data_IF_222993004233
#
_entry.id   IF_222993004233
#
_cell.length_a   1.000
_cell.length_b   1.000
_cell.length_c   1.000
_cell.angle_alpha   90.00
_cell.angle_beta   90.00
_cell.angle_gamma   90.00
#
_symmetry.space_group_name_H-M   'P 1'
#
loop_
_entity.id
_entity.type
_entity.pdbx_description
1 polymer ?
#
# COMPACT_ATOMS: atom_id res chain seq x y z
N UNK A 1 -15.58 16.64 -1.68
CA UNK A 1 -16.01 15.91 -1.44
C UNK A 1 -15.06 15.10 -0.33
N UNK A 2 -13.96 15.37 -0.08
CA UNK A 2 -12.84 14.52 0.48
C UNK A 2 -13.22 14.56 1.41
N UNK A 3 -14.04 15.56 2.52
CA UNK A 3 -14.70 15.27 3.91
C UNK A 3 -15.71 14.29 4.24
N UNK A 4 -16.37 13.15 3.21
CA UNK A 4 -17.04 12.41 3.01
C UNK A 4 -16.43 11.16 3.72
N UNK A 5 -14.85 11.20 3.49
CA UNK A 5 -13.75 9.81 3.84
C UNK A 5 -14.15 10.10 5.21
N UNK A 6 -13.99 11.22 6.38
CA UNK A 6 -14.32 11.08 7.36
C UNK A 6 -15.89 11.22 8.21
N UNK A 7 -17.05 11.36 7.43
CA UNK A 7 -18.49 11.78 8.05
C UNK A 7 -18.39 10.33 8.73
N UNK A 8 -19.36 11.01 9.87
CA UNK A 8 -19.86 10.04 10.92
C UNK A 8 -21.14 9.96 9.95
N UNK A 9 -21.67 10.66 9.40
CA UNK A 9 -23.35 10.36 8.89
C UNK A 9 -23.28 8.77 8.28
N UNK A 10 -24.39 8.77 8.92
CA UNK A 10 -24.84 6.85 8.39
C UNK A 10 -25.53 7.34 7.06
N UNK A 11 -25.53 8.30 6.17
CA UNK A 11 -26.46 8.62 4.88
C UNK A 11 -26.44 7.45 4.27
N UNK A 12 -27.24 6.35 3.58
CA UNK A 12 -27.05 5.85 2.47
C UNK A 12 -26.75 5.75 1.27
N UNK A 13 -25.81 6.97 1.52
CA UNK A 13 -24.85 7.34 -0.39
C UNK A 13 -24.10 6.50 -1.07
N UNK A 14 -23.97 6.22 -2.28
CA UNK A 14 -23.29 5.64 -2.89
C UNK A 14 -21.67 5.93 -2.28
N UNK A 15 -21.42 7.50 -2.41
CA UNK A 15 -20.48 7.51 -1.47
C UNK A 15 -19.74 7.57 -0.34
N UNK A 16 -21.15 7.00 0.64
CA UNK A 16 -20.74 6.47 2.10
C UNK A 16 -20.41 5.03 1.95
N UNK A 17 -20.87 4.54 1.04
CA UNK A 17 -20.83 2.98 0.90
C UNK A 17 -19.82 2.22 0.33
N UNK A 18 -18.91 3.20 -0.95
CA UNK A 18 -17.89 3.10 -1.16
C UNK A 18 -16.95 3.69 -0.17
N UNK A 19 -16.69 4.54 0.76
CA UNK A 19 -15.85 4.56 1.79
C UNK A 19 -15.91 3.82 2.95
N UNK A 20 -17.08 3.11 3.04
CA UNK A 20 -17.26 2.10 4.69
C UNK A 20 -16.44 0.86 3.80
N UNK A 21 -16.76 0.75 2.80
CA UNK A 21 -16.39 -0.55 1.76
C UNK A 21 -14.71 -0.91 1.63
N UNK A 22 -14.07 0.15 1.42
CA UNK A 22 -12.70 0.48 1.60
C UNK A 22 -12.29 0.50 2.62
N UNK A 23 -12.77 1.18 3.54
CA UNK A 23 -12.01 1.15 5.21
C UNK A 23 -12.31 0.05 6.20
N UNK A 24 -13.21 -0.69 5.51
CA UNK A 24 -13.79 -2.20 5.53
C UNK A 24 -12.48 -3.17 5.19
N UNK A 25 -12.20 -3.38 3.91
CA UNK A 25 -10.74 -3.68 3.55
C UNK A 25 -9.64 -3.26 4.35
N UNK A 26 -9.44 -2.27 4.18
CA UNK A 26 -8.19 -1.47 4.76
C UNK A 26 -8.39 -2.26 6.03
N UNK A 27 -9.18 -2.36 6.66
CA UNK A 27 -8.83 -3.26 8.56
C UNK A 27 -8.75 -4.33 8.32
N UNK A 28 -9.13 -5.44 7.78
CA UNK A 28 -8.93 -6.36 7.04
C UNK A 28 -7.74 -6.56 6.82
N UNK A 29 -7.25 -6.02 6.14
CA UNK A 29 -5.53 -6.19 5.25
C UNK A 29 -4.80 -5.96 6.72
N UNK A 30 -5.12 -4.98 7.30
CA UNK A 30 -4.29 -4.26 8.50
C UNK A 30 -4.92 -5.45 9.39
N UNK A 31 -5.44 -5.69 10.15
CA UNK A 31 -5.61 -6.80 10.72
C UNK A 31 -4.67 -8.43 10.60
N UNK A 32 -5.32 -8.95 9.40
CA UNK A 32 -4.11 -10.33 8.93
C UNK A 32 -3.06 -10.05 8.79
N UNK A 33 -2.58 -8.98 8.94
CA UNK A 33 -1.01 -8.40 8.70
C UNK A 33 -0.72 -8.31 10.08
N UNK A 34 -1.17 -7.49 11.07
CA UNK A 34 -0.86 -7.52 12.50
C UNK A 34 -0.99 -8.79 13.29
N UNK A 35 -1.89 -9.29 13.05
CA UNK A 35 -2.16 -10.87 13.88
C UNK A 35 -1.76 -11.49 13.65
N UNK A 36 -0.83 -11.97 12.20
CA UNK A 36 -0.01 -13.07 11.47
C UNK A 36 -0.70 -13.84 10.39
N UNK A 37 -2.08 -13.55 10.66
CA UNK A 37 -2.88 -14.14 9.76
C UNK A 37 -2.88 -14.56 8.16
N UNK A 38 -1.81 -13.29 7.81
CA UNK A 38 -1.44 -12.60 6.39
C UNK A 38 0.13 -13.21 6.91
N UNK A 39 0.80 -14.06 5.92
CA UNK A 39 2.04 -14.10 5.74
C UNK A 39 2.87 -14.20 4.40
N UNK A 40 4.31 -14.26 4.71
CA UNK A 40 4.93 -14.23 3.72
C UNK A 40 4.93 -15.96 2.91
N UNK A 41 5.76 -16.08 1.82
CA UNK A 41 4.96 -16.95 0.77
C UNK A 41 5.98 -18.64 1.58
N UNK A 42 6.82 -18.34 2.66
CA UNK A 42 7.62 -19.23 3.21
C UNK A 42 6.77 -19.47 5.26
N UNK A 43 5.49 -18.85 5.04
CA UNK A 43 4.37 -19.43 6.11
C UNK A 43 5.27 -17.91 7.45
N UNK A 44 6.04 -17.13 6.97
CA UNK A 44 6.22 -16.65 7.94
C UNK A 44 5.86 -14.61 8.32
N UNK A 45 5.55 -14.20 9.69
CA UNK A 45 5.45 -13.34 9.87
C UNK A 45 5.85 -11.87 8.83
N UNK A 46 4.93 -11.27 8.46
CA UNK A 46 5.28 -9.72 7.88
C UNK A 46 6.12 -8.85 8.91
N UNK A 47 7.42 -8.34 8.52
CA UNK A 47 8.08 -7.67 9.41
C UNK A 47 8.38 -6.03 8.73
N UNK A 48 7.87 -6.10 7.99
CA UNK A 48 8.39 -4.76 6.74
C UNK A 48 7.36 -4.76 5.71
N UNK A 49 6.92 -2.64 5.78
CA UNK A 49 5.93 -2.41 4.23
C UNK A 49 6.29 -1.42 3.92
N UNK A 50 6.49 -1.68 2.32
CA UNK A 50 7.14 -0.76 1.68
C UNK A 50 5.40 0.37 0.95
N UNK A 51 5.97 1.31 1.32
CA UNK A 51 5.15 1.96 0.15
C UNK A 51 5.32 2.82 -1.30
N UNK A 52 5.04 2.17 -2.42
CA UNK A 52 5.89 3.21 -3.34
C UNK A 52 4.90 4.40 -4.14
N UNK A 53 4.83 5.12 -4.32
CA UNK A 53 3.98 6.07 -4.14
C UNK A 53 5.18 7.57 -4.42
N UNK A 54 3.99 8.40 -5.09
CA UNK A 54 4.83 9.63 -4.88
C UNK A 54 3.69 11.22 -4.97
N UNK A 55 4.53 12.04 -4.60
CA UNK A 55 3.31 13.22 -4.16
C UNK A 55 2.66 12.95 -2.51
N UNK A 56 1.13 12.62 -3.23
CA UNK A 56 0.04 12.81 -2.50
C UNK A 56 -0.14 11.32 -1.72
N UNK A 57 0.44 10.41 -3.00
CA UNK A 57 1.00 8.75 -2.29
C UNK A 57 1.58 8.86 -2.35
N UNK A 58 3.08 9.30 -1.26
CA UNK A 58 4.09 9.31 -0.05
C UNK A 58 4.12 10.38 0.49
N UNK A 59 4.52 11.58 0.38
CA UNK A 59 4.55 12.74 1.85
C UNK A 59 3.41 13.04 3.07
N UNK A 60 2.42 12.29 2.55
CA UNK A 60 1.24 11.85 4.06
C UNK A 60 1.12 10.86 4.24
N UNK A 61 1.23 10.00 4.23
CA UNK A 61 1.76 8.66 4.61
C UNK A 61 2.52 8.56 5.67
N UNK A 62 3.87 9.08 4.68
CA UNK A 62 5.46 9.30 5.32
C UNK A 62 5.31 9.97 6.88
N UNK A 63 4.34 10.97 6.28
CA UNK A 63 4.80 12.43 7.53
C UNK A 63 4.03 11.64 8.62
N UNK A 64 2.64 11.32 8.72
CA UNK A 64 1.95 10.49 9.29
C UNK A 64 2.75 9.26 10.36
N UNK A 65 3.39 8.47 9.62
CA UNK A 65 4.31 7.65 10.06
C UNK A 65 5.58 8.17 11.23
N UNK A 66 6.11 8.81 10.49
CA UNK A 66 7.17 9.66 11.23
C UNK A 66 6.47 10.66 12.51
N UNK A 67 5.03 11.22 12.13
CA UNK A 67 4.92 11.94 13.56
C UNK A 67 4.70 11.19 14.43
N UNK A 68 4.10 9.97 14.57
CA UNK A 68 3.38 8.55 15.22
C UNK A 68 4.13 7.31 15.32
N UNK A 69 5.36 7.75 15.09
CA UNK A 69 6.29 6.70 14.73
C UNK A 69 6.42 6.21 16.69
N UNK A 70 6.46 6.68 17.57
CA UNK A 70 6.18 6.97 19.14
C UNK A 70 5.14 5.57 19.74
N UNK A 71 4.03 5.31 18.92
CA UNK A 71 3.16 4.70 18.94
C UNK A 71 3.00 3.30 17.41
N UNK A 72 4.41 3.12 16.77
CA UNK A 72 4.65 2.38 16.12
C UNK A 72 4.40 0.50 16.75
N UNK A 73 3.91 0.07 15.58
CA UNK A 73 3.71 -1.23 16.30
C UNK A 73 5.28 -2.39 15.69
N UNK A 74 5.44 -3.24 15.43
CA UNK A 74 6.46 -4.17 15.38
C UNK A 74 6.87 -4.16 14.03
N UNK A 75 5.88 -3.94 12.77
CA UNK A 75 5.85 -3.57 11.61
C UNK A 75 6.27 -2.62 11.02
N UNK A 76 7.99 -2.34 10.39
CA UNK A 76 8.54 -1.73 9.88
C UNK A 76 8.29 -0.51 8.38
N UNK A 77 7.66 0.46 8.57
CA UNK A 77 7.65 1.29 7.13
C UNK A 77 8.27 1.43 6.63
N UNK A 78 8.39 1.82 5.30
CA UNK A 78 9.48 1.84 4.25
C UNK A 78 9.11 2.84 2.79
N UNK A 79 9.10 3.84 2.36
CA UNK A 79 8.99 4.51 1.23
C UNK A 79 9.77 4.69 0.42
N UNK A 80 9.36 4.47 -0.82
CA UNK A 80 10.02 4.29 -2.07
C UNK A 80 9.11 5.75 -3.19
N UNK A 81 9.70 6.70 -3.57
CA UNK A 81 8.82 7.71 -4.06
C UNK A 81 9.92 8.09 -5.46
N UNK A 82 11.18 8.90 -5.44
CA UNK A 82 11.60 9.24 -6.36
C UNK A 82 12.20 8.09 -7.43
N UNK A 83 12.37 8.15 -8.51
CA UNK A 83 13.19 7.34 -9.28
C UNK A 83 14.77 7.84 -9.10
N UNK A 84 14.69 7.07 -7.95
CA UNK A 84 16.24 7.38 -7.69
C UNK A 84 16.84 5.64 -7.46
N UNK A 85 17.33 5.02 -8.79
CA UNK A 85 17.83 3.80 -8.31
C UNK A 85 19.11 2.95 -7.10
N UNK A 86 19.64 4.25 -7.02
CA UNK A 86 20.53 3.83 -5.87
C UNK A 86 19.83 4.21 -4.34
N UNK A 87 18.58 4.79 -4.05
CA UNK A 87 17.62 4.33 -3.12
C UNK A 87 17.25 3.57 -2.80
N UNK A 88 16.34 3.26 -4.00
CA UNK A 88 15.65 1.57 -4.15
C UNK A 88 16.45 0.99 -3.47
N UNK A 89 17.92 0.85 -4.44
CA UNK A 89 18.61 -0.60 -3.65
C UNK A 89 18.94 -0.55 -2.29
N UNK A 90 19.09 0.85 -1.88
CA UNK A 90 20.16 0.21 -0.31
C UNK A 90 18.90 0.18 0.52
N UNK A 91 17.59 0.59 0.36
CA UNK A 91 16.03 -0.17 0.75
C UNK A 91 16.00 -1.52 0.89
N UNK A 92 16.26 -2.18 -0.67
CA UNK A 92 16.07 -3.60 -1.05
C UNK A 92 16.98 -4.44 -0.55
N UNK A 93 18.62 -3.94 0.07
CA UNK A 93 19.50 -4.85 0.71
C UNK A 93 19.24 -4.80 1.83
N UNK A 94 18.31 -3.69 2.46
CA UNK A 94 17.83 -4.16 4.14
C UNK A 94 16.67 -4.71 4.35
N UNK A 95 15.89 -5.49 3.04
CA UNK A 95 14.88 -6.10 3.01
C UNK A 95 15.19 -7.15 3.20
N UNK A 96 14.30 -8.59 3.73
CA UNK A 96 13.72 -9.90 3.71
C UNK A 96 12.72 -10.03 2.62
N UNK A 97 12.79 -10.35 1.49
CA UNK A 97 11.70 -10.29 0.61
C UNK A 97 10.62 -11.34 1.35
N UNK A 98 10.86 -12.38 1.83
CA UNK A 98 9.93 -13.24 2.36
C UNK A 98 9.40 -12.80 3.36
N UNK A 99 9.53 -11.77 4.10
CA UNK A 99 8.87 -10.59 5.55
C UNK A 99 8.45 -9.13 4.68
N UNK A 100 8.42 -8.94 3.55
CA UNK A 100 7.89 -8.22 3.11
C UNK A 100 7.03 -7.53 2.34
N UNK A 101 5.49 -6.83 2.68
CA UNK A 101 4.50 -6.06 1.85
C UNK A 101 5.12 -5.21 0.64
N UNK A 102 4.68 -5.08 -0.40
CA UNK A 102 5.29 -3.92 -0.86
C UNK A 102 3.73 -3.27 -1.68
N UNK A 103 3.06 -2.13 -1.21
CA UNK A 103 1.84 -1.48 -1.29
C UNK A 103 2.48 -0.42 -2.78
N UNK A 104 1.72 -0.24 -3.91
CA UNK A 104 1.89 0.09 -4.82
C UNK A 104 0.60 1.26 -5.00
N UNK A 105 1.32 2.78 -4.63
CA UNK A 105 0.05 3.41 -4.86
C UNK A 105 -0.20 4.50 -5.50
N UNK A 106 -0.71 4.61 -7.15
CA UNK A 106 -1.30 5.05 -8.05
C UNK A 106 -2.51 5.13 -8.13
N UNK A 107 -3.14 6.41 -8.50
CA UNK A 107 -4.65 6.36 -8.57
C UNK A 107 -4.82 5.71 -10.25
N UNK A 108 -4.65 6.20 -11.12
CA UNK A 108 -4.44 5.94 -12.20
C UNK A 108 -3.77 4.79 -12.75
N UNK A 109 -2.56 4.14 -11.83
CA UNK A 109 -1.84 3.34 -12.18
C UNK A 109 -0.57 3.66 -13.96
N UNK A 110 -0.68 4.60 -13.66
CA UNK A 110 0.38 4.98 -14.59
C UNK A 110 1.42 5.85 -14.38
N UNK A 111 1.66 6.51 -13.33
CA UNK A 111 2.54 7.44 -12.83
C UNK A 111 3.65 6.82 -13.31
N UNK A 112 4.76 7.56 -14.10
CA UNK A 112 5.95 6.79 -14.32
C UNK A 112 6.82 6.04 -12.92
N UNK A 113 7.25 7.60 -12.20
CA UNK A 113 7.89 6.85 -11.18
C UNK A 113 7.24 5.82 -10.32
N UNK A 114 6.29 6.20 -10.26
CA UNK A 114 5.83 4.91 -9.21
C UNK A 114 5.96 3.62 -10.16
N UNK A 115 5.77 3.39 -11.03
CA UNK A 115 5.51 2.10 -11.92
C UNK A 115 7.10 2.09 -11.90
N UNK A 116 7.60 2.58 -12.47
CA UNK A 116 9.40 2.45 -12.87
C UNK A 116 10.03 1.65 -11.41
N UNK A 117 9.70 2.24 -10.02
CA UNK A 117 9.89 1.47 -9.02
C UNK A 117 9.71 0.20 -8.46
N UNK A 118 8.13 0.88 -8.66
CA UNK A 118 7.13 -0.81 -8.78
C UNK A 118 7.89 -2.35 -9.62
N UNK A 119 8.30 -2.12 -10.71
CA UNK A 119 8.98 -2.81 -11.85
C UNK A 119 9.99 -3.14 -11.03
N UNK A 120 10.92 -2.52 -10.88
CA UNK A 120 12.02 -2.38 -9.91
C UNK A 120 12.39 -3.45 -8.70
N UNK A 121 11.11 -3.29 -8.04
CA UNK A 121 10.88 -3.78 -6.78
C UNK A 121 10.42 -5.24 -7.10
N UNK A 122 9.87 -5.02 -7.98
CA UNK A 122 8.63 -6.80 -8.28
C UNK A 122 9.90 -7.79 -9.17
N UNK A 123 10.86 -6.96 -10.03
CA UNK A 123 12.20 -7.65 -10.64
C UNK A 123 13.00 -8.25 -9.52
N UNK A 124 13.53 -7.36 -8.50
CA UNK A 124 14.13 -8.01 -7.46
C UNK A 124 13.33 -8.86 -6.79
N UNK A 125 12.29 -8.75 -6.19
CA UNK A 125 11.28 -9.93 -5.58
C UNK A 125 11.42 -10.78 -6.05
N UNK A 126 11.01 -11.19 -7.49
CA UNK A 126 11.09 -12.07 -8.11
C UNK A 126 12.44 -13.45 -8.41
N UNK A 127 13.29 -12.37 -8.62
CA UNK A 127 14.92 -13.12 -8.59
C UNK A 127 14.96 -13.92 -7.09
N UNK A 128 14.38 -13.63 -5.73
CA UNK A 128 14.74 -13.88 -4.77
C UNK A 128 13.74 -14.81 -4.01
N UNK A 129 12.71 -14.92 -4.40
CA UNK A 129 11.63 -16.06 -4.23
C UNK A 129 10.79 -16.12 -5.52
N UNK A 130 9.83 -15.98 -5.87
CA UNK A 130 9.25 -16.38 -6.95
C UNK A 130 7.75 -15.83 -7.86
N UNK A 131 7.50 -15.91 -9.09
CA UNK A 131 6.52 -14.88 -9.31
C UNK A 131 5.21 -15.74 -8.50
N UNK A 132 5.04 -16.47 -8.31
CA UNK A 132 3.38 -16.68 -7.98
C UNK A 132 3.11 -16.34 -6.56
N UNK A 133 4.12 -15.54 -5.75
CA UNK A 133 4.14 -15.30 -4.54
C UNK A 133 4.04 -13.67 -4.17
N UNK A 134 3.83 -13.39 -5.76
CA UNK A 134 2.96 -11.52 -5.94
C UNK A 134 1.93 -11.71 -5.43
N UNK A 135 0.88 -12.43 -5.50
CA UNK A 135 -0.11 -12.59 -4.82
C UNK A 135 -0.47 -11.76 -3.26
N UNK A 136 0.75 -12.79 -2.55
CA UNK A 136 0.93 -12.65 -1.58
C UNK A 136 1.35 -11.46 -0.48
N UNK A 137 2.21 -10.30 -1.84
CA UNK A 137 3.52 -9.81 -1.17
C UNK A 137 3.25 -8.45 -1.87
N UNK A 138 2.02 -7.97 -2.53
CA UNK A 138 1.73 -6.82 -3.11
C UNK A 138 0.85 -6.60 -3.21
N UNK A 139 0.15 -5.46 -2.79
CA UNK A 139 -1.03 -5.03 -3.07
C UNK A 139 -1.04 -3.21 -3.75
N UNK A 140 -1.78 -3.34 -3.94
CA UNK A 140 -2.23 -1.89 -5.41
C UNK A 140 -3.29 -1.30 -4.73
N UNK A 141 -2.98 0.07 -4.37
CA UNK A 141 -4.06 1.61 -4.29
C UNK A 141 -4.01 2.22 -5.60
N UNK A 142 -5.32 1.86 -6.49
CA UNK A 142 -5.43 2.29 -7.55
C UNK A 142 -6.63 2.19 -8.06
N UNK A 143 -7.79 3.28 -9.28
CA UNK A 143 -8.49 3.14 -9.43
C UNK A 143 -8.68 2.26 -10.75
N UNK A 144 -7.54 2.04 -11.05
CA UNK A 144 -7.31 1.08 -12.38
C UNK A 144 -7.37 -0.10 -11.81
N UNK A 145 -8.09 -1.14 -12.29
CA UNK A 145 -8.14 -2.51 -11.51
C UNK A 145 -7.27 -3.57 -12.35
N UNK A 146 -7.34 -3.03 -13.77
CA UNK A 146 -6.63 -4.12 -14.70
C UNK A 146 -5.36 -4.29 -15.02
N UNK A 147 -4.74 -3.26 -14.97
CA UNK A 147 -3.38 -3.44 -14.94
C UNK A 147 -2.81 -3.42 -13.66
N UNK A 148 -3.56 -3.62 -12.81
CA UNK A 148 -2.49 -4.20 -11.14
C UNK A 148 -2.32 -5.72 -11.26
N UNK A 149 -3.66 -6.06 -11.66
CA UNK A 149 -3.99 -7.79 -12.22
C UNK A 149 -3.26 -8.21 -13.49
N UNK A 150 -2.89 -7.71 -14.18
CA UNK A 150 -1.55 -8.04 -15.46
C UNK A 150 -0.06 -7.83 -14.67
N UNK A 151 -0.23 -7.12 -13.48
CA UNK A 151 1.50 -7.15 -12.32
C UNK A 151 1.71 -7.79 -11.74
N UNK A 152 0.57 -8.78 -11.38
CA UNK A 152 0.44 -9.92 -11.00
C UNK A 152 -0.81 -10.18 -9.51
N UNK A 153 -1.45 -8.42 -9.31
CA UNK A 153 -1.54 -8.44 -8.10
C UNK A 153 -3.33 -9.10 -8.06
N UNK A 154 -3.33 -9.59 -6.74
CA UNK A 154 -4.98 -10.29 -7.00
C UNK A 154 -6.19 -9.50 -6.35
N UNK A 155 -7.09 -9.49 -7.43
CA UNK A 155 -8.75 -8.39 -6.86
C UNK A 155 -8.92 -8.27 -5.26
N UNK A 156 -8.50 -8.87 -4.41
CA UNK A 156 -8.61 -8.93 -3.13
C UNK A 156 -7.76 -7.86 -2.39
N UNK A 157 -6.35 -7.85 -3.61
CA UNK A 157 -5.37 -6.34 -2.82
C UNK A 157 -5.38 -5.34 -3.56
N UNK A 158 -6.35 -5.23 -4.51
CA UNK A 158 -6.60 -3.87 -5.25
C UNK A 158 -7.22 -3.01 -4.28
N UNK A 159 -6.85 -1.90 -3.78
CA UNK A 159 -8.24 -0.76 -3.15
C UNK A 159 -8.39 0.37 -3.92
N UNK A 160 -9.59 0.58 -4.24
CA UNK A 160 -9.70 2.35 -4.48
C UNK A 160 -9.40 3.32 -4.17
N UNK A 161 -9.22 4.23 -4.83
CA UNK A 161 -9.00 5.72 -4.46
C UNK A 161 -10.43 6.40 -4.98
N UNK A 162 -11.30 7.04 -4.30
CA UNK A 162 -12.51 7.60 -5.07
C UNK A 162 -11.77 8.66 -5.65
N UNK A 163 -11.89 8.56 -7.12
CA UNK A 163 -11.69 10.10 -7.99
C UNK A 163 -12.05 11.34 -7.86
N UNK A 164 -13.22 11.47 -6.93
CA UNK A 164 -13.29 12.69 -5.79
C UNK A 164 -12.66 12.83 -5.06
N UNK A 165 -11.41 12.45 -4.37
CA UNK A 165 -10.48 12.50 -3.39
C UNK A 165 -9.37 12.76 -4.68
N UNK A 166 -8.72 14.21 -3.53
CA UNK A 166 -7.68 15.01 -4.54
C UNK A 166 -6.42 14.53 -3.58
N UNK A 167 -5.26 14.33 -4.55
CA UNK A 167 -4.00 13.83 -4.23
C UNK A 167 -3.89 14.24 -2.31
N UNK A 168 -3.36 15.40 -1.93
CA UNK A 168 -3.03 16.06 -0.86
C UNK A 168 -4.04 15.61 0.34
N UNK A 169 -5.22 14.81 -0.14
CA UNK A 169 -6.22 14.28 0.58
C UNK A 169 -6.39 12.82 0.86
N UNK A 170 -5.87 11.92 0.30
CA UNK A 170 -5.53 10.58 -0.25
C UNK A 170 -5.04 10.14 1.18
N UNK A 171 -4.74 10.39 2.24
CA UNK A 171 -3.65 9.63 3.06
C UNK A 171 -5.09 9.23 4.17
N UNK A 172 -6.47 9.86 4.32
CA UNK A 172 -7.72 9.37 4.95
C UNK A 172 -8.32 8.78 3.97
N UNK A 173 -8.32 8.37 3.37
CA UNK A 173 -8.82 6.94 2.78
C UNK A 173 -7.45 5.43 2.49
N UNK A 174 -8.09 5.04 1.40
CA UNK A 174 -7.00 3.66 0.98
C UNK A 174 -5.45 3.94 0.85
N UNK A 175 -4.66 5.13 0.42
CA UNK A 175 -4.14 5.70 0.52
C UNK A 175 -2.97 5.96 1.86
N UNK A 176 -3.80 5.48 3.09
CA UNK A 176 -2.92 5.56 4.90
C UNK A 176 -2.98 3.82 4.86
N UNK A 177 -2.91 3.25 4.46
CA UNK A 177 -3.18 1.93 4.38
C UNK A 177 -1.97 1.02 5.34
N UNK A 178 -0.57 1.77 5.03
CA UNK A 178 0.49 1.57 5.42
C UNK A 178 0.63 2.32 6.75
N UNK A 179 -0.54 3.31 7.34
CA UNK A 179 -0.54 3.83 8.39
C UNK A 179 -1.02 3.10 9.12
N UNK A 180 -2.06 2.72 8.97
CA UNK A 180 -3.00 1.45 9.65
C UNK A 180 -2.15 0.16 9.83
N UNK A 181 -1.70 -0.41 9.19
CA UNK A 181 -0.44 -1.26 9.57
C UNK A 181 0.24 -1.28 10.55
N UNK A 182 1.18 -0.13 10.26
CA UNK A 182 2.18 0.41 10.64
C UNK A 182 2.21 1.09 12.80
N UNK A 183 1.22 1.98 12.37
CA UNK A 183 0.46 2.63 14.10
C UNK A 183 -0.61 2.01 14.23
#
# INVERSE_FOLDING_TARGET
LHTALRSKNNDSTIISEEVKNTLSKMKTISDEINNGARVGHSGKKIENVVNIGIGGSHLGPEMVTEALSFYAQSIKPYFISNIDPDYTENILKSLNPDTTIFIIVSKTFTTIETLENAKKVRKWFVKNVNEESIKNHFIAVSNNTEDPKEFGIESKNILSIPEWVGGRFSLWGSVGLIISICI
#
